data_IF_340672100148
#
_entry.id   IF_340672100148
#
_cell.length_a   1.000
_cell.length_b   1.000
_cell.length_c   1.000
_cell.angle_alpha   90.00
_cell.angle_beta   90.00
_cell.angle_gamma   90.00
#
_symmetry.space_group_name_H-M   'P 1'
#
loop_
_entity.id
_entity.type
_entity.pdbx_description
1 polymer ?
#
# COMPACT_ATOMS: atom_id res chain seq x y z
N UNK A 1 7.66 -20.43 3.49
CA UNK A 1 7.48 -19.13 3.07
C UNK A 1 7.93 -19.79 1.82
N UNK A 2 7.65 -19.23 0.29
CA UNK A 2 8.23 -18.97 -0.97
C UNK A 2 9.14 -17.91 -0.85
N UNK A 3 10.80 -18.11 -1.71
CA UNK A 3 11.31 -16.59 -1.78
C UNK A 3 10.78 -15.83 -2.23
N UNK A 4 10.29 -15.90 -3.34
CA UNK A 4 9.47 -15.46 -4.92
C UNK A 4 7.99 -14.33 -3.08
N UNK A 5 7.84 -14.68 -2.16
CA UNK A 5 6.81 -13.83 -1.73
C UNK A 5 7.73 -13.00 -0.52
N UNK A 6 8.86 -13.74 -0.02
CA UNK A 6 9.86 -13.00 0.75
C UNK A 6 10.05 -11.43 0.02
N UNK A 7 10.79 -11.69 -1.52
CA UNK A 7 11.02 -11.38 -2.16
C UNK A 7 10.53 -9.67 -2.25
N UNK A 8 9.14 -10.36 -2.74
CA UNK A 8 7.88 -9.32 -3.22
C UNK A 8 7.40 -8.92 -2.42
N UNK A 9 7.34 -9.03 -1.03
CA UNK A 9 7.10 -8.40 0.30
C UNK A 9 8.06 -7.07 0.74
N UNK A 10 9.52 -7.89 0.65
CA UNK A 10 10.51 -6.95 0.82
C UNK A 10 10.46 -5.27 -0.17
N UNK A 11 10.12 -5.89 -1.82
CA UNK A 11 10.00 -4.63 -2.64
C UNK A 11 8.97 -3.76 -2.08
N UNK A 12 7.63 -4.22 -1.48
CA UNK A 12 6.79 -3.56 -2.02
C UNK A 12 6.70 -2.53 -0.19
N UNK A 13 7.22 -3.34 0.58
CA UNK A 13 7.49 -2.63 2.07
C UNK A 13 8.77 -1.40 1.47
N UNK A 14 9.45 -1.35 0.87
CA UNK A 14 10.43 -0.14 0.43
C UNK A 14 9.18 0.96 -0.54
N UNK A 15 8.59 0.45 -1.34
CA UNK A 15 8.12 1.37 -1.92
C UNK A 15 6.99 1.96 -0.99
N UNK A 16 6.28 1.07 -0.40
CA UNK A 16 5.31 1.82 0.38
C UNK A 16 6.00 2.97 1.57
N UNK A 17 7.37 2.41 2.38
CA UNK A 17 8.23 3.33 3.35
C UNK A 17 8.42 4.16 2.49
N UNK A 18 8.99 4.41 1.30
CA UNK A 18 9.37 5.69 0.35
C UNK A 18 8.16 6.69 0.06
N UNK A 19 6.86 5.95 -0.34
CA UNK A 19 5.56 6.51 -0.44
C UNK A 19 5.26 7.53 0.84
N UNK A 20 5.09 6.73 1.85
CA UNK A 20 4.64 7.32 3.14
C UNK A 20 6.03 8.43 3.57
N UNK A 21 7.16 8.26 3.34
CA UNK A 21 7.92 9.43 3.71
C UNK A 21 7.64 10.89 3.18
N UNK A 22 6.99 10.15 1.67
CA UNK A 22 6.90 11.71 0.40
C UNK A 22 5.72 12.53 0.65
N UNK A 23 4.33 11.03 1.31
CA UNK A 23 3.36 11.97 2.19
C UNK A 23 3.07 13.01 2.84
N UNK A 24 4.66 12.31 3.90
CA UNK A 24 4.73 13.32 5.17
C UNK A 24 5.20 14.61 4.67
N UNK A 25 6.14 14.51 3.45
CA UNK A 25 7.17 15.55 3.70
C UNK A 25 6.95 16.33 1.98
N UNK A 26 6.76 15.45 1.01
CA UNK A 26 7.70 16.37 -0.14
C UNK A 26 6.39 17.33 -0.51
N UNK A 27 6.66 18.44 -1.27
CA UNK A 27 6.03 19.34 -1.59
C UNK A 27 4.81 18.60 -2.47
N UNK A 28 5.73 18.08 -3.90
CA UNK A 28 4.64 17.51 -4.58
C UNK A 28 3.51 16.63 -4.11
N UNK A 29 4.03 15.92 -3.03
CA UNK A 29 2.42 15.34 -2.60
C UNK A 29 1.99 16.28 -2.11
N UNK A 30 2.38 17.13 -1.54
CA UNK A 30 1.41 18.06 -0.85
C UNK A 30 -0.15 18.65 -1.73
N UNK A 31 0.79 19.12 -2.91
CA UNK A 31 0.49 19.81 -3.75
C UNK A 31 -0.63 18.54 -4.66
N UNK A 32 0.02 17.77 -4.65
CA UNK A 32 -1.28 16.24 -5.23
C UNK A 32 -2.77 16.07 -4.45
N UNK A 33 -2.41 16.28 -3.29
CA UNK A 33 -3.58 15.69 -1.84
C UNK A 33 -4.37 17.24 -2.38
N UNK A 34 -3.85 18.33 -2.10
CA UNK A 34 -4.97 18.90 -2.52
C UNK A 34 -5.68 19.45 -4.09
N UNK A 35 -5.24 18.70 -4.96
CA UNK A 35 -5.80 18.32 -6.21
C UNK A 35 -6.73 17.31 -6.45
N UNK A 36 -6.43 16.63 -5.11
CA UNK A 36 -7.43 15.24 -5.32
C UNK A 36 -8.69 15.52 -4.27
N UNK A 37 -8.70 16.76 -3.81
CA UNK A 37 -9.23 17.50 -2.49
C UNK A 37 -9.60 16.99 -1.42
N UNK A 38 -8.09 16.45 -0.83
CA UNK A 38 -8.19 15.99 0.70
C UNK A 38 -7.18 16.90 1.13
N UNK A 39 -7.49 17.60 2.39
CA UNK A 39 -6.73 17.98 3.80
C UNK A 39 -5.54 17.58 3.72
N UNK A 40 -4.48 18.19 4.98
CA UNK A 40 -3.17 17.70 5.25
C UNK A 40 -3.82 16.74 6.61
N UNK A 41 -4.99 16.63 6.77
CA UNK A 41 -4.68 15.58 8.50
C UNK A 41 -4.97 14.65 7.30
N UNK A 42 -5.38 14.09 6.10
CA UNK A 42 -5.62 12.96 5.38
C UNK A 42 -4.30 12.51 4.87
N UNK A 43 -3.92 13.44 4.27
CA UNK A 43 -2.51 13.27 3.78
C UNK A 43 -1.38 12.75 4.97
N UNK A 44 -1.10 13.18 5.94
CA UNK A 44 -0.38 12.58 6.71
C UNK A 44 -1.07 11.57 7.14
N UNK A 45 -1.95 10.90 7.63
CA UNK A 45 -2.89 9.78 8.25
C UNK A 45 -2.77 8.62 6.79
N UNK A 46 -2.89 9.25 5.57
CA UNK A 46 -2.33 8.33 4.47
C UNK A 46 -0.23 7.62 4.77
N UNK A 47 -0.21 8.91 4.90
CA UNK A 47 1.81 8.59 5.17
C UNK A 47 1.77 7.26 6.41
N UNK A 48 1.14 8.01 7.49
CA UNK A 48 1.64 7.05 8.27
C UNK A 48 1.03 5.88 8.15
N UNK A 49 -0.09 5.45 7.69
CA UNK A 49 -0.59 4.29 7.32
C UNK A 49 0.24 3.46 6.23
N UNK A 50 0.93 3.77 5.27
CA UNK A 50 1.56 3.54 4.15
C UNK A 50 3.18 3.34 4.93
N UNK A 51 3.35 4.00 6.34
CA UNK A 51 4.70 3.26 6.90
C UNK A 51 4.21 1.84 7.74
N UNK A 52 2.85 2.20 8.64
CA UNK A 52 2.77 1.04 9.16
C UNK A 52 2.53 0.00 8.33
N UNK A 53 2.20 0.23 7.39
CA UNK A 53 1.60 -0.98 6.13
C UNK A 53 2.57 -1.47 5.70
N UNK A 54 3.95 -0.89 5.16
CA UNK A 54 5.35 -1.31 5.06
C UNK A 54 6.08 -2.07 6.65
N UNK A 55 5.81 -1.62 7.50
CA UNK A 55 6.51 -2.30 8.71
C UNK A 55 5.34 -3.51 8.69
N UNK A 56 4.25 -3.86 8.25
CA UNK A 56 3.24 -5.14 8.48
C UNK A 56 3.87 -6.12 7.66
N UNK A 57 4.13 -5.38 6.46
CA UNK A 57 4.83 -6.89 5.70
C UNK A 57 6.11 -6.91 6.03
N UNK A 58 6.74 -5.75 5.98
CA UNK A 58 8.08 -7.21 7.10
C UNK A 58 8.24 -7.97 8.11
N UNK A 59 7.20 -7.29 8.88
CA UNK A 59 6.63 -8.15 9.93
C UNK A 59 5.82 -9.65 9.69
N UNK A 60 5.28 -9.65 8.55
CA UNK A 60 4.49 -10.32 8.06
C UNK A 60 5.38 -11.72 7.74
N UNK A 61 6.86 -11.32 7.33
CA UNK A 61 7.93 -12.73 7.23
C UNK A 61 7.94 -13.73 8.59
N UNK A 62 7.34 -12.88 9.56
CA UNK A 62 7.62 -14.04 10.58
C UNK A 62 6.13 -14.39 11.19
N UNK A 63 5.56 -13.29 11.29
CA UNK A 63 3.66 -13.49 11.40
C UNK A 63 3.17 -13.30 10.39
N UNK A 64 2.59 -14.50 9.99
CA UNK A 64 1.28 -14.54 8.73
C UNK A 64 -0.04 -13.13 8.67
N UNK A 65 -0.35 -13.31 9.89
CA UNK A 65 -1.70 -12.82 10.68
C UNK A 65 -1.48 -11.04 9.85
N UNK A 66 -0.22 -10.74 10.41
CA UNK A 66 0.21 -9.38 10.15
C UNK A 66 0.43 -8.63 9.15
N UNK A 67 1.30 -10.07 8.33
CA UNK A 67 1.69 -9.75 6.90
C UNK A 67 0.14 -10.01 6.25
N UNK A 68 -0.86 -10.38 6.46
CA UNK A 68 -2.49 -10.87 5.66
C UNK A 68 -2.67 -9.11 5.77
N UNK A 69 -2.93 -8.68 7.21
CA UNK A 69 -4.14 -7.53 7.39
C UNK A 69 -3.05 -6.27 7.00
N UNK A 70 -1.47 -6.16 6.50
CA UNK A 70 -0.71 -5.11 5.89
C UNK A 70 -1.00 -4.97 4.61
N UNK A 71 -0.98 -6.61 4.19
CA UNK A 71 -0.87 -6.32 2.67
C UNK A 71 -2.62 -5.77 2.14
N UNK A 72 -3.63 -6.88 2.99
CA UNK A 72 -4.99 -6.13 2.48
C UNK A 72 -5.55 -4.88 2.64
N UNK A 73 -4.78 -4.04 3.49
CA UNK A 73 -4.71 -2.64 4.04
C UNK A 73 -4.42 -1.93 3.03
N UNK A 74 -2.91 -2.06 2.45
CA UNK A 74 -2.35 -1.74 1.58
C UNK A 74 -3.21 -1.58 0.30
N UNK A 75 -3.80 -3.11 0.01
CA UNK A 75 -4.61 -3.41 -1.20
C UNK A 75 -5.59 -2.40 -1.33
N UNK A 76 -6.36 -2.27 -0.17
CA UNK A 76 -7.82 -1.46 0.23
C UNK A 76 -7.17 0.34 -0.03
N UNK A 77 -6.58 0.66 0.43
CA UNK A 77 -5.64 2.01 -0.06
C UNK A 77 -5.59 2.32 -1.28
N UNK A 78 -5.13 1.67 -2.06
CA UNK A 78 -4.81 1.16 -3.47
C UNK A 78 -6.00 1.54 -4.20
N UNK A 79 -6.81 0.49 -3.72
CA UNK A 79 -7.79 0.99 -4.08
C UNK A 79 -8.43 2.29 -4.48
N UNK A 80 -8.82 3.23 -2.82
CA UNK A 80 -9.30 4.31 -2.71
C UNK A 80 -8.46 5.70 -3.78
N UNK A 81 -7.48 5.07 -3.80
CA UNK A 81 -6.15 5.95 -4.77
C UNK A 81 -6.52 6.00 -5.98
N UNK A 82 -6.78 4.67 -6.67
CA UNK A 82 -7.28 4.35 -7.84
C UNK A 82 -8.86 5.17 -8.09
N UNK A 83 -9.48 4.82 -7.00
CA UNK A 83 -10.72 5.89 -7.09
C UNK A 83 -10.75 7.37 -7.17
N UNK A 84 -9.82 7.57 -6.51
CA UNK A 84 -10.00 9.18 -6.37
C UNK A 84 -9.29 9.69 -7.67
N UNK A 85 -8.10 9.01 -8.02
CA UNK A 85 -7.29 9.58 -9.48
C UNK A 85 -8.61 9.60 -10.58
N UNK A 86 -9.38 8.12 -10.72
CA UNK A 86 -10.43 8.56 -11.89
C UNK A 86 -11.76 9.63 -11.61
N UNK A 87 -11.88 10.11 -10.11
CA UNK A 87 -13.02 11.11 -9.90
C UNK A 87 -12.32 12.03 -10.42
N UNK A 88 -11.39 12.84 -10.18
CA UNK A 88 -10.75 13.92 -10.67
C UNK A 88 -10.51 13.71 -11.67
N UNK A 89 -10.34 12.78 -13.08
CA UNK A 89 -10.37 12.86 -14.41
C UNK A 89 -8.71 12.47 -14.61
N UNK A 90 -8.21 12.30 -13.87
CA UNK A 90 -6.91 11.82 -14.28
C UNK A 90 -6.92 10.62 -15.62
N UNK A 91 -5.78 10.28 -16.18
CA UNK A 91 -5.70 9.86 -16.90
C UNK A 91 -5.71 8.62 -16.34
N UNK A 92 -5.85 7.63 -17.49
CA UNK A 92 -5.52 5.73 -17.02
C UNK A 92 -3.81 5.40 -16.74
N UNK A 93 -3.32 5.94 -17.80
CA UNK A 93 -1.91 5.41 -17.29
C UNK A 93 -1.07 6.49 -15.81
N UNK A 94 -2.00 7.80 -15.47
CA UNK A 94 -1.86 8.21 -14.19
C UNK A 94 -2.02 7.11 -13.07
N UNK A 95 -3.58 6.85 -13.32
CA UNK A 95 -4.19 5.78 -12.16
C UNK A 95 -3.72 4.08 -12.14
N UNK A 96 -2.97 3.86 -13.39
CA UNK A 96 -2.40 2.51 -13.24
C UNK A 96 -1.62 2.27 -11.89
N UNK A 97 -0.45 2.85 -11.57
CA UNK A 97 0.48 2.75 -10.93
C UNK A 97 -0.39 2.13 -9.43
N UNK A 98 -1.60 2.94 -9.23
CA UNK A 98 -2.40 2.44 -8.17
C UNK A 98 -3.53 1.15 -7.78
N UNK A 99 -3.84 1.03 -9.14
CA UNK A 99 -4.32 -0.44 -9.78
C UNK A 99 -2.77 -1.61 -9.77
N UNK A 100 -1.84 -1.29 -10.14
CA UNK A 100 -0.74 -2.06 -10.06
C UNK A 100 -0.55 -2.53 -8.51
N UNK A 101 -0.15 -1.50 -7.37
CA UNK A 101 0.16 -2.02 -6.33
C UNK A 101 -1.48 -2.44 -5.66
N UNK A 102 -2.72 -2.12 -5.87
CA UNK A 102 -3.45 -2.53 -5.55
C UNK A 102 -3.37 -4.46 -5.73
N UNK A 103 -3.18 -4.90 -6.92
CA UNK A 103 -3.47 -6.47 -7.45
C UNK A 103 -2.09 -6.87 -6.61
N UNK A 104 -0.71 -6.25 -6.53
CA UNK A 104 0.55 -6.92 -5.83
C UNK A 104 -0.14 -6.85 -4.05
N UNK A 105 -0.82 -6.19 -3.81
CA UNK A 105 -0.98 -6.12 -2.70
C UNK A 105 -2.28 -7.44 -2.16
N UNK A 106 -3.10 -7.23 -2.86
CA UNK A 106 -3.85 -8.24 -3.22
C UNK A 106 -3.36 -9.44 -3.07
N UNK A 107 -2.60 -10.04 -3.73
CA UNK A 107 -1.69 -11.15 -4.46
C UNK A 107 -0.81 -11.42 -2.92
N UNK A 108 0.15 -10.98 -2.15
CA UNK A 108 0.38 -10.83 -1.01
C UNK A 108 -0.58 -11.06 0.39
N UNK A 109 -1.73 -10.79 0.38
CA UNK A 109 -2.50 -11.01 0.96
C UNK A 109 -3.03 -12.20 1.04
N UNK A 110 -3.08 -12.58 -0.18
CA UNK A 110 -3.81 -13.99 -0.39
C UNK A 110 -2.69 -15.24 -0.13
N UNK A 111 -1.37 -14.83 -0.23
CA UNK A 111 -0.57 -15.42 -0.28
C UNK A 111 0.29 -15.73 1.64
N UNK A 112 -0.73 -14.61 2.39
CA UNK A 112 -0.21 -14.50 3.73
C UNK A 112 -1.64 -15.51 4.17
N UNK A 113 -2.52 -15.21 3.61
CA UNK A 113 -3.74 -15.80 4.18
C UNK A 113 -3.47 -17.32 3.68
N UNK A 114 -3.13 -18.31 3.04
CA UNK A 114 -2.41 -19.10 2.39
C UNK A 114 -1.82 -19.53 3.66
N UNK A 115 -0.78 -19.21 4.20
CA UNK A 115 0.48 -19.20 4.93
C UNK A 115 -0.68 -19.66 6.09
N UNK A 116 -1.33 -18.38 6.77
CA UNK A 116 -1.88 -18.70 8.11
C UNK A 116 -2.74 -20.07 7.95
N UNK A 117 -3.87 -20.27 7.17
CA UNK A 117 -4.40 -21.79 7.02
C UNK A 117 -3.59 -22.69 7.38
N UNK A 118 -2.37 -22.99 6.43
CA UNK A 118 -1.75 -23.89 6.87
C UNK A 118 -1.43 -24.40 8.05
N UNK A 119 -1.28 -23.12 8.52
CA UNK A 119 -0.45 -23.25 10.15
C UNK A 119 -1.93 -23.93 11.12
N UNK A 120 -2.89 -23.78 10.81
CA UNK A 120 -4.45 -23.96 11.55
C UNK A 120 -4.30 -25.58 11.33
#
# INVERSE_FOLDING_TARGET
MSNSTIFLSIIIALFFAVYGIQCLRSPFMIKEFVRYGMNDSLRKLTGITQLLGACGLVAGLYISIIGFFAAAGLSFMMLIAFITRLKIRDSLNQALPSFFFMTVNGYLAIRYLMLLLNDL
#
